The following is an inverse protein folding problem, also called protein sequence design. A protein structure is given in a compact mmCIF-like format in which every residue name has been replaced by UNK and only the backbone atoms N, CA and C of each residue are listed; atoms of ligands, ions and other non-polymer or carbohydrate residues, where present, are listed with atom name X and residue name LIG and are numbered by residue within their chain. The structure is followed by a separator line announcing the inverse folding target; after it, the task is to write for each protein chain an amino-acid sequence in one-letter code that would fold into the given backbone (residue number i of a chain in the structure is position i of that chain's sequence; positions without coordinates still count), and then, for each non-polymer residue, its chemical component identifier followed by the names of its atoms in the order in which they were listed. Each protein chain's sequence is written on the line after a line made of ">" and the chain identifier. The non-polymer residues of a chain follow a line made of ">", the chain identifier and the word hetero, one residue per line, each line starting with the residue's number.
data_IF_878824392150
#
_entry.id   IF_878824392150
#
_cell.length_a   1.000
_cell.length_b   1.000
_cell.length_c   1.000
_cell.angle_alpha   90.00
_cell.angle_beta   90.00
_cell.angle_gamma   90.00
#
_symmetry.space_group_name_H-M   'P 1'
#
loop_
_entity.id
_entity.type
_entity.pdbx_description
1 polymer ?
#
# COMPACT_ATOMS: atom_id res chain seq x y z
N UNK A 1 -18.07 25.82 -51.01
CA UNK A 1 -17.27 25.92 -49.78
C UNK A 1 -17.68 24.63 -48.92
N UNK A 2 -16.57 24.06 -48.90
CA UNK A 2 -16.48 22.54 -48.22
C UNK A 2 -15.12 22.34 -47.93
N UNK A 3 -15.04 22.69 -46.20
CA UNK A 3 -14.38 21.91 -45.33
C UNK A 3 -14.89 21.99 -43.74
N UNK A 4 -15.60 21.08 -43.55
CA UNK A 4 -16.23 20.66 -42.58
C UNK A 4 -14.91 19.41 -41.82
N UNK A 5 -14.42 19.54 -41.04
CA UNK A 5 -12.98 18.67 -40.98
C UNK A 5 -13.77 17.81 -40.10
N UNK A 6 -13.82 16.81 -40.62
CA UNK A 6 -14.14 15.31 -40.45
C UNK A 6 -12.99 14.87 -39.10
N UNK A 7 -13.60 15.18 -37.54
CA UNK A 7 -12.22 14.78 -36.74
C UNK A 7 -12.45 13.32 -36.15
N UNK A 8 -11.96 12.61 -37.24
CA UNK A 8 -11.61 11.34 -37.22
C UNK A 8 -12.20 10.38 -35.40
N UNK A 9 -13.24 10.41 -35.29
CA UNK A 9 -13.51 9.58 -33.96
C UNK A 9 -12.71 8.17 -34.38
N UNK A 10 -11.60 7.85 -33.37
CA UNK A 10 -10.39 6.97 -33.41
C UNK A 10 -11.75 5.77 -33.20
N UNK A 11 -11.95 4.52 -33.66
CA UNK A 11 -12.65 3.66 -33.49
C UNK A 11 -12.31 2.41 -32.54
N UNK A 12 -13.14 2.47 -31.28
CA UNK A 12 -12.05 1.41 -30.11
C UNK A 12 -11.39 0.18 -30.85
N UNK A 13 -11.24 0.10 -32.08
CA UNK A 13 -10.80 -1.15 -32.51
C UNK A 13 -9.22 -1.07 -32.59
N UNK A 14 -8.67 0.18 -32.79
CA UNK A 14 -7.34 0.20 -33.21
C UNK A 14 -6.47 0.95 -32.02
N UNK A 15 -6.87 1.28 -31.12
CA UNK A 15 -6.42 1.50 -29.57
C UNK A 15 -5.40 0.62 -29.29
N UNK A 16 -4.41 0.35 -29.50
CA UNK A 16 -2.83 -0.39 -28.63
C UNK A 16 -3.24 -0.26 -27.32
N UNK A 17 -3.90 -1.39 -26.82
CA UNK A 17 -3.92 -1.73 -25.40
C UNK A 17 -2.81 -0.33 -24.78
N UNK A 18 -2.92 0.40 -23.91
CA UNK A 18 -1.97 1.19 -23.23
C UNK A 18 -1.24 -0.06 -22.36
N UNK A 19 -0.28 -0.09 -22.56
CA UNK A 19 0.74 -0.65 -21.53
C UNK A 19 0.65 0.14 -20.38
N UNK A 20 0.55 -1.10 -19.11
CA UNK A 20 0.22 -0.71 -17.86
C UNK A 20 1.93 -0.63 -16.47
N UNK A 21 2.01 0.09 -16.40
CA UNK A 21 3.45 0.30 -15.66
C UNK A 21 2.85 0.38 -14.19
N UNK A 22 3.53 0.46 -13.17
CA UNK A 22 3.48 0.81 -11.71
C UNK A 22 4.27 2.28 -11.46
N UNK A 23 3.19 3.19 -11.39
CA UNK A 23 4.50 4.56 -10.83
C UNK A 23 4.62 4.24 -9.27
N UNK A 24 6.08 4.70 -8.65
CA UNK A 24 6.45 5.44 -7.80
C UNK A 24 6.61 6.36 -7.68
N UNK A 25 6.26 7.60 -6.97
CA UNK A 25 6.59 8.48 -6.53
C UNK A 25 7.50 9.20 -5.71
N UNK A 26 8.46 10.23 -6.07
CA UNK A 26 9.35 10.29 -5.42
C UNK A 26 9.38 11.30 -3.88
N UNK A 27 8.28 11.76 -3.98
CA UNK A 27 7.88 11.88 -2.03
C UNK A 27 7.42 11.16 -1.54
N UNK A 28 6.93 9.40 -2.24
CA UNK A 28 6.78 8.92 -1.53
C UNK A 28 7.78 7.98 -1.12
N UNK A 29 8.99 7.42 -1.97
CA UNK A 29 10.20 6.77 -1.96
C UNK A 29 10.63 7.29 -0.87
N UNK A 30 10.82 9.15 -0.58
CA UNK A 30 11.46 9.72 -0.01
C UNK A 30 11.12 9.95 1.41
N UNK A 31 9.95 8.99 1.80
CA UNK A 31 9.57 9.42 2.92
C UNK A 31 10.10 8.45 4.24
N UNK A 32 10.21 8.26 5.04
CA UNK A 32 10.59 8.05 6.02
C UNK A 32 10.14 6.42 6.27
N UNK A 33 8.93 6.59 5.91
CA UNK A 33 7.83 5.16 5.78
C UNK A 33 8.67 4.75 5.18
N UNK A 34 8.94 4.88 3.92
CA UNK A 34 9.04 3.82 2.84
C UNK A 34 10.75 3.64 3.16
N UNK A 35 11.43 4.26 3.49
CA UNK A 35 12.92 3.95 3.59
C UNK A 35 13.20 2.92 4.91
N UNK A 36 11.77 2.64 6.05
CA UNK A 36 11.62 1.66 7.34
C UNK A 36 11.22 0.67 6.66
N UNK A 37 10.58 0.45 5.37
CA UNK A 37 9.79 -0.77 5.09
C UNK A 37 11.17 -1.56 4.28
N UNK A 38 11.55 -3.03 4.73
CA UNK A 38 12.36 -4.28 4.31
C UNK A 38 11.65 -4.10 2.88
N UNK A 39 12.42 -4.81 1.95
CA UNK A 39 12.65 -4.85 0.81
C UNK A 39 11.41 -5.69 0.17
N UNK A 40 11.06 -6.51 0.89
CA UNK A 40 9.91 -7.77 0.66
C UNK A 40 8.70 -7.05 1.06
N UNK A 41 8.25 -6.00 2.02
CA UNK A 41 7.24 -5.07 2.08
C UNK A 41 7.15 -4.31 0.71
N UNK A 42 8.38 -3.56 0.22
CA UNK A 42 8.22 -2.54 -0.88
C UNK A 42 8.24 -3.62 -1.74
N UNK A 43 8.72 -5.09 -2.13
CA UNK A 43 8.00 -5.84 -3.62
C UNK A 43 6.05 -5.78 -3.26
N UNK A 44 5.67 -6.08 -1.82
CA UNK A 44 4.67 -6.74 -2.43
C UNK A 44 3.53 -4.90 -2.35
N UNK A 45 4.04 -3.97 -1.58
CA UNK A 45 3.61 -2.61 -2.69
C UNK A 45 3.25 -2.62 -3.87
N UNK A 46 4.69 -2.62 -4.87
CA UNK A 46 4.15 -3.28 -5.89
C UNK A 46 3.62 -3.75 -6.84
N UNK A 47 3.08 -4.96 -5.97
CA UNK A 47 2.31 -6.03 -6.88
C UNK A 47 0.68 -5.72 -6.19
N UNK A 48 0.29 -4.76 -4.94
CA UNK A 48 -0.68 -4.29 -4.66
C UNK A 48 -0.91 -3.11 -5.84
N UNK A 49 -0.17 -2.39 -5.97
CA UNK A 49 -0.04 -0.90 -7.32
C UNK A 49 -0.52 -1.79 -8.50
N UNK A 50 0.26 -2.93 -8.78
CA UNK A 50 0.15 -3.79 -9.98
C UNK A 50 -1.21 -4.06 -10.41
N UNK A 51 -2.05 -4.38 -8.84
CA UNK A 51 -3.76 -4.85 -9.18
C UNK A 51 -4.36 -3.67 -9.28
N UNK A 52 -4.20 -2.65 -8.84
CA UNK A 52 -4.62 -1.27 -9.00
C UNK A 52 -5.33 -0.57 -10.22
N UNK A 53 -6.61 -0.55 -10.72
CA UNK A 53 -6.86 -0.41 -11.92
C UNK A 53 -7.11 1.41 -12.00
N UNK A 54 -6.59 1.90 -11.40
CA UNK A 54 -6.37 3.39 -11.38
C UNK A 54 -7.41 4.14 -10.76
N UNK A 55 -7.84 5.46 -10.96
CA UNK A 55 -8.47 6.16 -10.42
C UNK A 55 -10.26 5.36 -10.35
N UNK A 56 -11.00 5.65 -9.36
CA UNK A 56 -12.66 5.81 -9.77
C UNK A 56 -12.76 4.40 -10.05
N UNK A 57 -11.74 3.39 -9.42
CA UNK A 57 -12.07 1.86 -9.82
C UNK A 57 -12.12 1.01 -8.74
N UNK A 58 -11.26 0.51 -8.55
CA UNK A 58 -10.78 -0.09 -7.19
C UNK A 58 -9.96 -0.62 -5.88
N UNK A 59 -10.05 1.27 -6.16
CA UNK A 59 -8.98 1.50 -4.42
C UNK A 59 -10.05 1.33 -3.19
N UNK A 60 -9.73 0.62 -2.28
CA UNK A 60 -10.53 -0.29 -1.46
C UNK A 60 -11.46 -1.49 -1.58
N UNK A 61 -11.15 -1.85 -2.78
CA UNK A 61 -11.53 -3.13 -3.33
C UNK A 61 -10.57 -3.77 -3.69
N UNK A 62 -9.51 -4.38 -3.55
CA UNK A 62 -8.33 -4.32 -4.30
C UNK A 62 -8.40 -5.80 -3.52
N UNK A 63 -8.57 -6.94 -4.12
CA UNK A 63 -8.65 -8.24 -3.28
C UNK A 63 -7.40 -9.07 -3.90
N UNK A 64 -6.71 -9.19 -2.21
CA UNK A 64 -5.22 -9.61 -2.29
C UNK A 64 -5.00 -10.27 -1.22
N UNK A 65 -5.00 -11.90 -1.08
CA UNK A 65 -4.90 -12.54 -0.07
C UNK A 65 -3.10 -13.12 0.37
N UNK A 66 -3.12 -13.53 1.60
CA UNK A 66 -1.55 -13.55 2.08
C UNK A 66 -0.95 -14.76 1.26
N UNK A 67 -1.64 -15.93 0.75
CA UNK A 67 -1.42 -17.10 -0.08
C UNK A 67 -1.06 -16.48 -1.39
N UNK A 68 -2.04 -15.56 -2.36
CA UNK A 68 -1.23 -15.40 -3.57
C UNK A 68 -0.01 -14.13 -3.87
N UNK A 69 0.32 -13.25 -2.27
CA UNK A 69 1.31 -12.35 -1.87
C UNK A 69 2.42 -13.83 -1.94
N UNK A 70 2.03 -14.73 -1.18
CA UNK A 70 3.14 -15.65 -0.54
C UNK A 70 4.12 -16.40 -1.93
N UNK A 71 2.96 -16.24 -3.03
CA UNK A 71 3.18 -16.89 -4.40
C UNK A 71 4.27 -15.43 -5.58
N UNK A 72 3.84 -14.47 -5.31
CA UNK A 72 3.83 -13.23 -6.05
C UNK A 72 5.33 -13.13 -5.84
N UNK A 73 5.69 -13.45 -4.27
CA UNK A 73 7.07 -12.74 -3.76
C UNK A 73 8.01 -13.81 -3.72
N UNK A 74 7.76 -14.98 -4.11
CA UNK A 74 8.39 -16.41 -3.69
C UNK A 74 8.96 -16.68 -2.43
N UNK A 75 8.04 -16.34 -1.66
CA UNK A 75 8.21 -16.19 0.04
C UNK A 75 7.53 -17.24 1.01
N UNK A 76 7.56 -17.67 1.85
CA UNK A 76 6.71 -17.65 2.94
C UNK A 76 5.82 -17.20 3.56
N UNK A 77 4.40 -18.16 3.97
CA UNK A 77 3.36 -17.86 3.92
C UNK A 77 3.13 -16.64 5.29
N UNK A 78 4.19 -16.80 6.18
CA UNK A 78 4.63 -16.17 7.12
C UNK A 78 4.91 -14.88 7.22
N UNK A 79 5.70 -14.59 5.71
CA UNK A 79 6.52 -13.34 5.83
C UNK A 79 5.60 -12.78 5.17
N UNK A 80 5.26 -13.05 3.92
CA UNK A 80 4.36 -12.49 3.31
C UNK A 80 3.25 -12.01 4.12
N UNK A 81 2.56 -12.43 4.99
CA UNK A 81 1.88 -11.89 6.45
C UNK A 81 2.28 -10.70 7.17
N UNK A 82 3.78 -10.87 7.44
CA UNK A 82 4.27 -9.69 8.29
C UNK A 82 4.59 -8.57 7.05
N UNK A 83 4.51 -8.78 6.05
CA UNK A 83 4.55 -7.68 4.65
C UNK A 83 3.37 -7.08 5.10
N UNK A 84 2.41 -7.60 4.96
CA UNK A 84 0.98 -7.26 5.04
C UNK A 84 0.79 -5.83 6.76
N UNK A 85 1.55 -6.66 7.29
CA UNK A 85 1.19 -6.39 8.52
C UNK A 85 2.12 -4.86 8.32
N UNK A 86 3.48 -5.10 8.13
CA UNK A 86 4.34 -3.57 7.82
C UNK A 86 3.98 -2.92 7.20
N UNK A 87 2.82 -2.68 6.30
CA UNK A 87 3.20 -1.76 4.92
C UNK A 87 1.83 -1.30 5.85
N UNK A 88 0.86 -2.28 6.53
CA UNK A 88 -0.54 -1.52 7.34
C UNK A 88 0.11 -0.85 8.51
N UNK A 89 1.27 -1.17 9.11
CA UNK A 89 2.00 0.03 10.45
C UNK A 89 2.26 1.17 9.30
N UNK A 90 3.19 0.84 8.41
CA UNK A 90 3.83 2.27 7.81
C UNK A 90 3.04 3.29 6.87
N UNK A 91 1.47 3.00 7.37
CA UNK A 91 0.76 3.94 6.68
C UNK A 91 0.20 3.44 5.26
N UNK A 92 0.77 2.44 4.56
CA UNK A 92 0.88 2.35 2.63
C UNK A 92 -0.77 1.74 2.31
N UNK A 93 -0.76 0.74 3.22
CA UNK A 93 -2.29 -0.16 2.60
C UNK A 93 -3.18 0.17 4.02
N UNK A 94 -4.70 -0.23 3.67
CA UNK A 94 -5.47 -0.28 4.93
C UNK A 94 -6.57 -1.21 4.57
N UNK A 95 -7.09 -2.26 5.46
CA UNK A 95 -7.94 -3.12 5.51
C UNK A 95 -9.22 -2.29 5.31
N UNK A 96 -9.53 -2.62 3.76
CA UNK A 96 -11.23 -2.00 3.68
C UNK A 96 -12.68 -2.85 4.26
N UNK A 97 -12.39 -4.39 3.71
CA UNK A 97 -13.19 -5.05 4.09
C UNK A 97 -12.07 -6.55 4.57
N UNK A 98 -12.29 -6.57 6.09
CA UNK A 98 -11.91 -7.98 6.23
C UNK A 98 -12.42 -8.98 5.99
N UNK A 99 -11.91 -10.06 5.14
CA UNK A 99 -12.34 -11.27 5.12
C UNK A 99 -13.12 -12.25 6.13
N UNK A 100 -14.25 -12.30 6.01
CA UNK A 100 -15.45 -13.11 6.89
C UNK A 100 -15.68 -14.73 6.73
N UNK A 101 -14.77 -15.88 7.65
CA UNK A 101 -15.38 -17.10 7.11
C UNK A 101 -16.29 -17.06 7.63
N UNK A 102 -17.34 -16.84 7.78
CA UNK A 102 -18.44 -17.01 8.05
C UNK A 102 -19.53 -17.00 6.55
N UNK A 103 -18.98 -16.35 5.51
CA UNK A 103 -20.11 -16.04 4.07
C UNK A 103 -19.38 -16.86 3.43
N UNK A 104 -20.53 -17.72 2.91
CA UNK A 104 -20.47 -19.08 2.10
C UNK A 104 -20.00 -18.57 0.50
N UNK A 105 -18.41 -18.27 0.88
CA UNK A 105 -17.81 -17.82 -0.42
C UNK A 105 -16.47 -17.36 0.24
N UNK A 106 -15.16 -18.09 -0.35
CA UNK A 106 -13.97 -17.74 -0.50
C UNK A 106 -13.65 -16.40 -0.29
N UNK A 107 -14.13 -15.42 0.63
CA UNK A 107 -13.80 -14.25 0.06
C UNK A 107 -11.94 -13.33 0.22
N UNK A 108 -11.68 -12.10 -0.33
CA UNK A 108 -9.85 -12.39 -0.50
C UNK A 108 -10.35 -11.31 0.90
N UNK A 109 -9.02 -11.12 1.38
CA UNK A 109 -9.11 -9.29 2.21
C UNK A 109 -9.20 -8.16 1.19
N UNK A 110 -10.10 -7.39 1.31
CA UNK A 110 -10.13 -6.16 0.07
C UNK A 110 -8.81 -4.88 0.52
N UNK A 111 -8.06 -4.58 0.13
CA UNK A 111 -7.18 -3.81 0.35
C UNK A 111 -7.42 -2.03 -0.04
N UNK A 112 -6.97 -1.19 0.37
CA UNK A 112 -6.76 0.22 -0.06
C UNK A 112 -5.52 0.77 0.01
N UNK A 113 -5.04 1.34 -1.01
CA UNK A 113 -3.50 2.23 -1.17
C UNK A 113 -4.00 3.83 -0.14
N UNK A 114 -3.28 3.66 0.60
CA UNK A 114 -3.42 5.43 1.03
C UNK A 114 -3.20 6.53 0.04
N UNK A 115 -2.17 6.12 -0.85
CA UNK A 115 -1.71 6.78 -1.89
C UNK A 115 -2.49 7.59 -2.90
N UNK A 116 -3.85 6.97 -3.13
CA UNK A 116 -5.21 7.25 -3.60
C UNK A 116 -5.98 7.54 -3.21
N UNK A 117 -7.23 8.24 -3.73
CA UNK A 117 -8.86 8.46 -3.10
C UNK A 117 -8.97 6.80 -2.91
N UNK A 118 -9.87 7.00 -1.78
CA UNK A 118 -10.93 5.61 -1.64
C UNK A 118 -12.28 5.91 -2.28
N UNK A 119 -12.10 4.61 -3.70
CA UNK A 119 -13.45 4.60 -4.63
C UNK A 119 -14.07 4.14 -3.95
N UNK A 120 -14.55 4.16 -2.67
CA UNK A 120 -15.69 3.17 -1.99
C UNK A 120 -16.52 4.37 -1.18
N UNK A 121 -15.41 5.19 -0.76
CA UNK A 121 -15.92 6.37 0.07
C UNK A 121 -16.72 7.70 -0.88
N UNK A 122 -18.32 8.25 -1.47
CA UNK A 122 -18.55 8.88 -2.44
C UNK A 122 -17.94 10.55 -1.70
N UNK A 123 -17.66 10.52 -0.43
CA UNK A 123 -17.20 12.11 0.41
C UNK A 123 -15.51 12.21 0.40
N UNK A 124 -15.24 11.03 0.41
CA UNK A 124 -13.69 11.30 0.55
C UNK A 124 -12.88 11.51 -0.90
N UNK A 125 -12.55 12.46 -1.54
CA UNK A 125 -12.10 12.48 -3.00
C UNK A 125 -10.65 12.68 -2.57
N UNK A 126 -10.19 12.70 -1.60
CA UNK A 126 -8.72 13.07 -0.96
C UNK A 126 -8.26 12.04 -0.26
N UNK A 127 -6.62 11.79 -1.06
CA UNK A 127 -5.90 10.57 -0.72
C UNK A 127 -5.44 10.86 0.62
N UNK A 128 -5.61 9.88 1.65
CA UNK A 128 -4.97 10.04 3.03
C UNK A 128 -3.61 10.21 3.09
N UNK A 129 -2.87 9.56 2.27
CA UNK A 129 -1.18 9.23 2.28
C UNK A 129 -0.49 9.21 3.99
N UNK A 130 -1.23 8.56 4.67
CA UNK A 130 -0.65 7.94 5.93
C UNK A 130 0.45 7.71 6.34
N UNK A 131 1.16 7.60 5.26
CA UNK A 131 2.62 7.23 4.93
C UNK A 131 3.59 8.44 5.38
N UNK A 132 2.85 9.43 5.24
CA UNK A 132 3.61 11.09 5.29
C UNK A 132 3.69 11.41 6.97
N UNK A 133 2.63 10.95 7.62
CA UNK A 133 3.13 10.92 8.98
C UNK A 133 3.32 10.09 9.70
N UNK A 134 3.45 8.87 9.44
CA UNK A 134 4.67 8.21 10.08
C UNK A 134 5.98 8.50 10.17
N UNK A 135 6.21 8.18 11.94
CA UNK A 135 7.72 8.54 12.01
C UNK A 135 7.79 7.10 13.13
N UNK A 136 9.29 7.26 12.71
CA UNK A 136 9.94 5.35 13.09
C UNK A 136 9.85 5.58 14.70
N UNK A 137 9.71 5.08 15.33
CA UNK A 137 9.45 4.75 17.05
C UNK A 137 10.96 4.74 17.34
N UNK A 138 11.05 5.91 18.33
CA UNK A 138 12.24 6.42 18.81
C UNK A 138 12.93 5.35 19.79
N UNK A 139 12.23 4.26 20.29
CA UNK A 139 12.41 2.96 21.20
C UNK A 139 13.85 2.78 21.42
N UNK A 140 14.71 3.74 21.67
CA UNK A 140 16.12 3.84 22.25
C UNK A 140 15.86 4.06 23.95
N UNK A 141 15.15 2.76 23.90
CA UNK A 141 15.13 2.48 25.42
C UNK A 141 16.75 2.87 26.05
N UNK A 142 17.14 3.87 26.81
CA UNK A 142 17.72 4.13 27.32
C UNK A 142 17.97 3.16 28.60
N UNK A 143 19.21 2.24 28.75
CA UNK A 143 19.26 1.51 29.82
C UNK A 143 19.31 2.36 30.76
N UNK A 144 18.22 2.60 32.17
CA UNK A 144 18.18 3.40 33.35
C UNK A 144 20.18 3.44 33.77
N UNK A 145 20.47 4.18 33.76
CA UNK A 145 21.69 4.16 34.50
C UNK A 145 21.62 4.31 35.95
N UNK A 146 21.87 3.38 36.78
CA UNK A 146 21.38 2.64 38.18
C UNK A 146 22.83 3.50 38.54
N UNK A 147 23.14 4.42 38.81
CA UNK A 147 24.31 5.01 39.73
C UNK A 147 24.28 4.71 40.89
N UNK A 148 24.67 3.69 41.16
CA UNK A 148 24.97 2.95 42.61
C UNK A 148 26.53 3.97 42.95
N UNK A 149 26.13 4.95 43.61
CA UNK A 149 27.32 5.79 44.28
C UNK A 149 27.85 5.01 45.58
N UNK A 150 29.07 4.21 45.94
CA UNK A 150 29.06 3.70 47.09
C UNK A 150 29.69 5.14 47.85
N UNK A 151 28.56 4.61 49.09
CA UNK A 151 29.30 5.58 50.11
C UNK A 151 30.51 5.32 50.68
N UNK A 152 30.99 6.38 50.86
CA UNK A 152 32.37 6.62 52.09
C UNK A 152 31.98 6.58 53.66
N UNK A 153 32.53 5.56 54.32
CA UNK A 153 32.40 5.93 55.95
C UNK A 153 34.22 4.83 56.31
N UNK A 154 34.04 4.94 57.60
CA UNK A 154 33.83 5.77 58.64
C UNK A 154 35.00 6.92 58.56
#
# INVERSE_FOLDING_TARGET
>A
MTNRRDYHKRTGKDARPRERYVRLLEYMLASAAWQALDGNSRALYIELARRYRGPNSNNGKIPYSVREAAKALNVGRSTAQRCFQCLVAHGFIRVSKRSGFSMKGRVSTEWLLTEFPDDTQVTLMTASKEFMRWTPDNSFHSPMSGTNSPMPGP
#
